data_IF_087787696258
#
_entry.id   IF_087787696258
#
_cell.length_a   1.000
_cell.length_b   1.000
_cell.length_c   1.000
_cell.angle_alpha   90.00
_cell.angle_beta   90.00
_cell.angle_gamma   90.00
#
_symmetry.space_group_name_H-M   'P 1'
#
loop_
_entity.id
_entity.type
_entity.pdbx_description
1 polymer ?
#
# COMPACT_ATOMS: atom_id res chain seq x y z
N UNK A 1 7.82 -8.45 10.50
CA UNK A 1 6.82 -9.02 10.00
C UNK A 1 5.68 -8.60 10.89
N UNK A 2 4.27 -8.59 10.33
CA UNK A 2 3.28 -8.48 11.61
C UNK A 2 2.55 -9.13 12.14
N UNK A 3 2.71 -10.41 11.91
CA UNK A 3 2.53 -11.67 12.57
C UNK A 3 2.43 -12.93 11.75
N UNK A 4 1.98 -14.04 12.07
CA UNK A 4 1.99 -15.35 10.95
C UNK A 4 1.26 -14.85 9.61
N UNK A 5 2.05 -15.38 8.40
CA UNK A 5 1.85 -15.22 7.18
C UNK A 5 0.02 -15.80 7.26
N UNK A 6 -0.75 -14.71 6.12
CA UNK A 6 -2.50 -15.32 6.04
C UNK A 6 -2.41 -15.27 4.75
N UNK A 7 -2.80 -16.31 4.84
CA UNK A 7 -3.76 -16.61 3.33
C UNK A 7 -4.84 -16.10 3.11
N UNK A 8 -5.36 -14.27 2.95
CA UNK A 8 -6.50 -14.03 2.62
C UNK A 8 -5.87 -12.70 1.40
N UNK A 9 -6.86 -12.84 0.71
CA UNK A 9 -6.74 -11.60 0.07
C UNK A 9 -8.19 -10.28 0.13
N UNK A 10 -8.00 -9.41 -0.30
CA UNK A 10 -8.48 -8.02 0.07
C UNK A 10 -10.04 -8.35 -1.15
N UNK A 11 -10.90 -8.06 -0.35
CA UNK A 11 -12.06 -8.18 -1.35
C UNK A 11 -12.40 -6.90 -1.76
N UNK A 12 -12.33 -6.76 -2.99
CA UNK A 12 -13.20 -5.52 -4.29
C UNK A 12 -13.96 -4.77 -3.07
N UNK A 13 -15.05 -5.57 -2.95
CA UNK A 13 -15.98 -4.23 -1.78
C UNK A 13 -15.48 -3.42 -1.29
N UNK A 14 -14.46 -3.88 -0.49
CA UNK A 14 -13.47 -3.10 0.89
C UNK A 14 -13.10 -1.55 0.21
N UNK A 15 -12.29 -2.09 -0.99
CA UNK A 15 -11.64 -0.78 -2.00
C UNK A 15 -12.54 -0.52 -2.21
N UNK A 16 -13.87 -0.56 -3.11
CA UNK A 16 -15.03 0.37 -3.31
C UNK A 16 -15.82 1.30 -2.29
N UNK A 17 -15.40 0.63 -1.11
CA UNK A 17 -16.37 1.43 0.08
C UNK A 17 -15.02 2.23 0.35
N UNK A 18 -13.91 2.59 0.41
CA UNK A 18 -13.07 3.55 1.07
C UNK A 18 -13.14 4.06 -0.26
N UNK A 19 -12.89 4.24 -1.76
CA UNK A 19 -12.82 5.15 -2.60
C UNK A 19 -14.87 5.71 -2.92
N UNK A 20 -15.73 5.31 -2.31
CA UNK A 20 -16.68 5.43 -2.82
C UNK A 20 -17.18 7.13 -2.48
N UNK A 21 -16.55 8.01 -1.55
CA UNK A 21 -16.54 9.46 -1.79
C UNK A 21 -15.27 10.20 -2.07
N UNK A 22 -14.36 9.53 -2.15
CA UNK A 22 -12.65 10.13 -2.37
C UNK A 22 -13.12 10.74 -4.16
N UNK A 23 -12.37 11.80 -4.37
CA UNK A 23 -12.19 12.52 -5.58
C UNK A 23 -10.76 12.49 -5.69
N UNK A 24 -9.83 12.77 -4.96
CA UNK A 24 -8.66 13.17 -5.23
C UNK A 24 -7.53 12.04 -4.22
N UNK A 25 -6.29 11.37 -4.34
CA UNK A 25 -5.68 10.52 -3.60
C UNK A 25 -3.98 11.46 -3.83
N UNK A 26 -3.14 12.00 -2.68
CA UNK A 26 -2.43 12.13 -3.30
C UNK A 26 -1.01 11.49 -3.30
N UNK A 27 -1.25 10.12 -2.66
CA UNK A 27 -0.81 8.72 -2.36
C UNK A 27 -1.21 7.74 -2.23
N UNK A 28 -1.21 6.69 -2.64
CA UNK A 28 -1.46 4.81 -2.67
C UNK A 28 -0.30 4.21 -2.50
N UNK A 29 0.23 3.54 -1.21
CA UNK A 29 0.50 2.60 -1.39
C UNK A 29 -0.26 0.90 -1.45
N UNK A 30 0.23 0.39 -2.35
CA UNK A 30 0.33 -0.94 -2.41
C UNK A 30 0.64 -1.98 -1.62
N UNK A 31 0.32 -2.06 -0.58
CA UNK A 31 1.33 -2.97 0.29
C UNK A 31 0.38 -3.97 1.07
N UNK A 32 1.51 -5.24 1.66
CA UNK A 32 0.47 -6.04 2.55
C UNK A 32 1.68 -7.17 2.51
N UNK A 33 1.53 -8.74 2.64
CA UNK A 33 2.53 -9.71 2.01
C UNK A 33 3.47 -9.84 0.72
N UNK A 34 2.93 -9.91 -0.63
CA UNK A 34 3.39 -9.97 -1.60
C UNK A 34 2.41 -9.37 -2.63
N UNK A 35 2.29 -8.26 -3.96
CA UNK A 35 1.60 -8.01 -4.37
C UNK A 35 1.37 -8.66 -5.37
N UNK A 36 2.30 -9.28 -6.09
CA UNK A 36 2.43 -9.71 -7.32
C UNK A 36 1.37 -10.65 -7.00
N UNK A 37 1.30 -11.43 -6.30
CA UNK A 37 0.26 -12.71 -6.14
C UNK A 37 -0.97 -12.10 -5.71
N UNK A 38 -1.99 -11.09 -5.83
CA UNK A 38 -3.46 -10.47 -6.25
C UNK A 38 -2.98 -9.24 -7.24
N UNK A 39 -2.76 -9.57 -8.43
CA UNK A 39 -3.02 -8.44 -9.52
C UNK A 39 -4.42 -8.63 -9.42
N UNK A 40 -5.19 -9.08 -9.53
CA UNK A 40 -6.86 -8.76 -9.69
C UNK A 40 -7.39 -7.86 -8.65
N UNK A 41 -6.84 -7.53 -7.59
CA UNK A 41 -7.19 -6.95 -6.45
C UNK A 41 -6.23 -5.08 -7.54
N UNK A 42 -5.31 -5.20 -7.64
CA UNK A 42 -4.54 -4.36 -8.09
C UNK A 42 -5.83 -3.63 -9.44
N UNK A 43 -5.81 -4.23 -10.52
CA UNK A 43 -6.69 -4.12 -11.45
C UNK A 43 -7.82 -3.99 -11.27
N UNK A 44 -8.85 -4.30 -10.13
CA UNK A 44 -9.91 -3.76 -9.91
C UNK A 44 -9.76 -2.08 -9.20
N UNK A 45 -9.11 -1.83 -8.34
CA UNK A 45 -8.53 -0.98 -7.81
C UNK A 45 -8.72 0.42 -8.78
N UNK A 46 -7.53 0.13 -9.80
CA UNK A 46 -7.05 0.49 -11.17
C UNK A 46 -8.61 0.87 -11.93
N UNK A 47 -9.12 0.18 -11.98
CA UNK A 47 -10.42 0.16 -12.86
C UNK A 47 -12.02 1.31 -11.96
N UNK A 48 -11.60 0.94 -10.63
CA UNK A 48 -12.44 1.53 -10.07
C UNK A 48 -11.96 3.25 -10.14
N UNK A 49 -10.69 3.33 -9.82
CA UNK A 49 -10.52 5.03 -9.91
C UNK A 49 -10.46 5.46 -11.12
N UNK A 50 -10.24 4.95 -12.36
CA UNK A 50 -10.27 5.45 -13.74
C UNK A 50 -12.03 5.37 -14.18
N UNK A 51 -13.31 4.53 -13.46
CA UNK A 51 -14.34 4.65 -13.60
C UNK A 51 -15.00 6.20 -12.58
N UNK A 52 -14.46 6.08 -11.67
CA UNK A 52 -14.87 7.65 -10.98
C UNK A 52 -14.20 8.79 -11.41
N UNK A 53 -13.90 8.65 -12.12
CA UNK A 53 -12.46 9.65 -12.38
C UNK A 53 -11.34 10.47 -11.15
N UNK A 54 -10.97 9.04 -10.60
CA UNK A 54 -10.43 9.66 -8.76
C UNK A 54 -8.75 9.84 -9.61
N UNK A 55 -8.41 11.20 -9.13
CA UNK A 55 -7.17 11.75 -9.18
C UNK A 55 -6.22 10.80 -7.97
N UNK A 56 -4.61 10.65 -9.17
CA UNK A 56 -3.95 9.90 -8.08
C UNK A 56 -2.44 10.36 -8.50
N UNK A 57 -1.86 11.20 -7.38
CA UNK A 57 -0.47 11.50 -7.70
C UNK A 57 0.52 10.78 -7.71
N UNK A 58 0.27 9.47 -7.33
CA UNK A 58 1.50 8.41 -6.61
C UNK A 58 0.74 7.02 -6.09
N UNK A 59 1.08 6.35 -7.07
CA UNK A 59 1.44 4.60 -6.47
C UNK A 59 2.59 4.16 -5.80
N UNK A 60 2.82 3.72 -4.77
CA UNK A 60 4.10 3.10 -4.75
C UNK A 60 3.18 1.60 -3.94
N UNK A 61 4.85 0.53 -4.82
CA UNK A 61 4.61 -1.01 -4.83
C UNK A 61 5.82 -1.40 -3.93
N UNK A 62 6.21 -1.87 -3.37
CA UNK A 62 7.57 -2.60 -3.11
C UNK A 62 7.06 -4.44 -3.09
N UNK A 63 7.67 -4.66 -3.66
CA UNK A 63 7.82 -6.66 -4.05
C UNK A 63 9.21 -7.21 -3.35
N UNK A 64 8.75 -8.51 -2.89
CA UNK A 64 10.07 -9.63 -2.54
C UNK A 64 10.69 -9.75 -3.32
N UNK A 65 10.34 -9.65 -4.72
CA UNK A 65 11.13 -9.97 -5.90
C UNK A 65 11.32 -11.63 -6.22
N UNK A 66 10.01 -12.61 -5.81
CA UNK A 66 9.62 -13.72 -6.17
C UNK A 66 9.32 -13.67 -7.77
N UNK A 67 9.35 -14.75 -8.02
CA UNK A 67 8.57 -15.32 -9.88
C UNK A 67 7.91 -14.72 -10.48
N UNK A 68 6.72 -13.92 -9.21
CA UNK A 68 5.23 -13.43 -9.66
C UNK A 68 5.71 -12.55 -10.03
N UNK A 69 6.59 -11.47 -9.28
CA UNK A 69 6.99 -10.31 -9.61
C UNK A 69 7.54 -9.81 -11.17
N UNK A 70 7.74 -10.61 -11.94
CA UNK A 70 7.78 -10.77 -12.93
C UNK A 70 7.29 -11.54 -14.26
N UNK A 71 5.89 -11.89 -13.17
CA UNK A 71 4.82 -12.39 -14.32
C UNK A 71 4.10 -11.64 -15.32
N UNK A 72 3.69 -11.52 -16.40
CA UNK A 72 3.18 -10.08 -17.52
C UNK A 72 2.07 -9.61 -17.00
N UNK A 73 1.58 -10.24 -15.97
CA UNK A 73 -0.10 -9.80 -15.81
C UNK A 73 1.17 -8.57 -14.51
N UNK A 74 1.61 -8.85 -13.58
CA UNK A 74 1.82 -7.96 -13.06
C UNK A 74 2.65 -6.44 -13.20
N UNK A 75 3.34 -7.17 -14.29
CA UNK A 75 4.53 -5.87 -15.21
C UNK A 75 3.28 -5.03 -15.64
N UNK A 76 2.42 -5.65 -16.49
CA UNK A 76 1.61 -4.73 -17.36
C UNK A 76 0.59 -4.03 -16.46
N UNK A 77 0.23 -4.93 -15.27
CA UNK A 77 -0.69 -3.85 -14.34
C UNK A 77 0.07 -2.97 -13.38
N UNK A 78 1.75 -2.94 -13.26
CA UNK A 78 2.29 -1.75 -13.22
C UNK A 78 2.49 -0.57 -13.81
N UNK A 79 2.54 -1.18 -15.30
CA UNK A 79 2.66 -0.40 -16.27
C UNK A 79 1.40 0.66 -16.47
N UNK A 80 0.72 0.04 -16.06
CA UNK A 80 -0.91 0.72 -16.29
C UNK A 80 -1.35 1.53 -15.20
N UNK A 81 -0.85 0.92 -14.22
CA UNK A 81 -0.75 2.25 -12.56
C UNK A 81 0.38 3.51 -12.82
N UNK A 82 1.14 2.94 -13.70
CA UNK A 82 2.12 4.28 -13.41
C UNK A 82 1.91 4.92 -14.63
N UNK A 83 1.31 4.77 -15.88
CA UNK A 83 0.28 5.43 -16.88
C UNK A 83 -0.68 6.30 -16.35
N UNK A 84 -1.09 5.97 -15.17
CA UNK A 84 -2.68 6.69 -14.40
C UNK A 84 -1.80 7.51 -13.52
N UNK A 85 -1.24 7.21 -12.89
CA UNK A 85 -0.86 8.09 -11.83
C UNK A 85 -0.30 10.04 -12.03
N UNK A 86 -0.34 11.01 -11.98
CA UNK A 86 -0.06 12.22 -12.39
C UNK A 86 1.46 12.30 -12.12
N UNK A 87 2.11 12.22 -11.16
CA UNK A 87 3.71 12.27 -11.07
C UNK A 87 4.17 11.17 -11.05
N UNK A 88 5.48 11.85 -12.21
CA UNK A 88 6.50 11.11 -12.92
C UNK A 88 7.56 10.51 -11.89
N UNK A 89 8.22 9.40 -12.16
CA UNK A 89 9.95 9.58 -12.02
C UNK A 89 10.83 10.71 -12.66
N UNK A 90 10.23 11.12 -13.82
CA UNK A 90 11.16 11.95 -14.40
C UNK A 90 10.76 13.46 -13.44
N UNK A 91 9.98 13.69 -12.59
CA UNK A 91 9.70 15.13 -12.51
C UNK A 91 10.15 14.71 -10.88
N UNK A 92 9.74 13.45 -10.23
CA UNK A 92 9.72 13.64 -8.66
C UNK A 92 11.09 12.99 -8.24
N UNK A 93 11.90 12.35 -8.79
CA UNK A 93 13.17 11.38 -9.10
C UNK A 93 12.45 9.81 -7.56
N UNK A 94 10.89 9.79 -7.78
CA UNK A 94 10.20 8.77 -7.07
C UNK A 94 10.10 7.40 -7.40
N UNK A 95 10.39 6.56 -7.59
CA UNK A 95 10.17 5.05 -8.08
C UNK A 95 9.08 4.98 -7.63
N UNK A 96 7.92 3.85 -8.67
CA UNK A 96 6.68 3.32 -8.77
C UNK A 96 6.70 2.34 -7.73
N UNK A 97 7.68 1.36 -8.18
CA UNK A 97 7.95 0.10 -7.58
C UNK A 97 9.45 -0.39 -7.47
N UNK A 98 9.34 -0.92 -6.40
CA UNK A 98 10.53 -1.03 -5.60
C UNK A 98 11.03 -2.63 -5.65
N UNK A 99 11.79 -3.10 -5.64
CA UNK A 99 12.46 -4.48 -5.31
C UNK A 99 13.41 -4.54 -3.74
N UNK A 100 12.75 -5.17 -2.39
CA UNK A 100 12.91 -4.90 -1.30
C UNK A 100 14.76 -6.29 -1.62
N UNK A 101 15.28 -5.80 -1.41
CA UNK A 101 16.81 -6.33 -0.54
C UNK A 101 17.31 -6.15 0.59
N UNK A 102 16.31 -6.33 1.05
CA UNK A 102 16.49 -7.09 2.73
C UNK A 102 16.44 -8.63 2.73
N UNK A 103 17.28 -8.81 3.76
CA UNK A 103 17.87 -10.32 3.72
C UNK A 103 17.43 -11.17 4.00
N UNK A 104 16.20 -11.25 4.28
CA UNK A 104 14.81 -12.23 4.94
C UNK A 104 14.10 -12.81 3.68
N UNK A 105 14.41 -12.42 1.91
CA UNK A 105 13.64 -12.75 0.82
C UNK A 105 14.61 -13.75 0.03
N UNK A 106 13.92 -14.84 -0.45
CA UNK A 106 14.70 -15.57 -1.21
C UNK A 106 15.64 -15.17 -2.19
N UNK A 107 17.00 -15.30 -2.20
CA UNK A 107 17.57 -14.80 -3.26
C UNK A 107 17.37 -15.47 -4.94
N UNK A 108 16.95 -16.94 -5.21
CA UNK A 108 16.86 -17.64 -5.98
C UNK A 108 16.03 -16.91 -7.22
N UNK A 109 17.03 -16.86 -7.97
CA UNK A 109 16.80 -15.78 -9.31
C UNK A 109 16.54 -14.26 -9.40
N UNK A 110 17.22 -13.74 -8.13
CA UNK A 110 17.44 -12.32 -8.43
C UNK A 110 17.68 -11.50 -9.18
N UNK A 111 18.65 -12.17 -9.73
CA UNK A 111 19.61 -11.35 -10.89
C UNK A 111 18.76 -11.17 -12.14
N UNK A 112 17.63 -12.22 -12.05
CA UNK A 112 17.06 -12.39 -13.38
C UNK A 112 15.11 -11.70 -12.92
N UNK A 113 15.29 -11.30 -12.11
CA UNK A 113 14.24 -10.59 -11.42
C UNK A 113 14.39 -9.02 -11.56
N UNK A 114 15.56 -9.00 -10.87
CA UNK A 114 16.27 -7.48 -11.27
C UNK A 114 16.60 -7.00 -12.90
N UNK A 115 17.27 -7.86 -13.54
CA UNK A 115 17.26 -7.63 -15.06
C UNK A 115 15.43 -7.08 -16.01
N UNK A 116 14.82 -8.20 -15.70
CA UNK A 116 13.19 -7.68 -16.22
C UNK A 116 12.96 -6.45 -15.40
N UNK A 117 12.74 -6.41 -14.20
CA UNK A 117 12.49 -5.32 -12.95
C UNK A 117 13.08 -4.12 -14.14
N UNK A 118 14.13 -3.92 -14.30
CA UNK A 118 15.33 -2.99 -14.74
C UNK A 118 14.81 -1.93 -15.82
N UNK A 119 13.80 -2.97 -16.68
CA UNK A 119 13.68 -2.35 -17.87
C UNK A 119 12.07 -1.34 -17.86
N UNK A 120 11.71 -1.20 -16.88
CA UNK A 120 10.80 -0.20 -16.24
C UNK A 120 11.52 1.12 -15.75
N UNK A 121 10.56 2.18 -16.46
CA UNK A 121 11.63 3.23 -16.27
C UNK A 121 10.94 4.08 -14.63
N UNK A 122 10.60 2.98 -14.17
CA UNK A 122 9.77 3.39 -12.52
C UNK A 122 10.51 2.84 -11.68
N UNK A 123 11.23 2.01 -12.25
CA UNK A 123 11.81 0.70 -11.14
C UNK A 123 12.79 1.23 -10.43
N UNK A 124 12.95 0.76 -8.82
CA UNK A 124 14.40 0.95 -8.24
C UNK A 124 14.84 0.09 -7.43
N UNK A 125 15.72 -0.24 -6.66
CA UNK A 125 16.01 -0.71 -5.56
C UNK A 125 15.90 0.25 -4.08
N UNK A 126 14.86 -0.80 -2.98
CA UNK A 126 14.58 -0.16 -1.82
C UNK A 126 15.75 0.64 -1.02
N UNK A 127 17.33 -0.10 -1.11
CA UNK A 127 18.39 0.28 -0.10
C UNK A 127 18.32 0.12 1.32
N UNK A 128 17.58 -1.18 1.28
CA UNK A 128 17.07 -1.40 3.18
C UNK A 128 17.88 -2.32 3.61
N UNK A 129 19.14 -3.13 2.95
CA UNK A 129 19.91 -4.23 3.09
C UNK A 129 20.80 -3.74 4.18
N UNK A 130 21.38 -2.84 4.32
CA UNK A 130 22.38 -1.80 5.17
C UNK A 130 21.44 -1.57 6.70
N UNK A 131 20.34 -0.35 6.03
CA UNK A 131 19.43 0.10 7.13
C UNK A 131 18.25 0.07 7.36
N UNK A 132 17.30 -0.87 8.31
CA UNK A 132 16.10 -0.99 8.36
C UNK A 132 15.38 -0.43 9.47
N UNK A 133 14.71 0.39 9.26
CA UNK A 133 14.16 1.18 10.21
C UNK A 133 13.14 -0.02 10.88
N UNK A 134 12.66 -0.63 12.39
CA UNK A 134 12.15 -1.64 12.81
C UNK A 134 11.24 -1.10 13.91
N UNK A 135 10.06 -1.30 13.94
CA UNK A 135 8.58 -1.14 15.28
C UNK A 135 9.02 -2.13 16.04
N UNK A 136 8.67 -2.28 17.22
CA UNK A 136 8.59 -3.37 18.87
C UNK A 136 7.08 -4.18 17.93
N UNK A 137 6.93 -4.87 17.06
CA UNK A 137 5.49 -4.91 16.54
C UNK A 137 5.73 -6.61 15.85
N UNK A 138 4.78 -7.01 16.65
CA UNK A 138 4.77 -8.32 16.24
C UNK A 138 5.35 -9.35 16.67
N UNK A 139 6.49 -9.97 15.94
CA UNK A 139 7.60 -10.63 15.92
C UNK A 139 8.66 -9.98 16.21
N UNK A 140 8.87 -8.60 16.02
CA UNK A 140 9.94 -8.19 16.43
C UNK A 140 10.03 -7.33 17.79
N UNK A 141 11.06 -7.55 18.41
CA UNK A 141 10.77 -7.26 20.08
C UNK A 141 12.01 -6.12 19.99
N UNK A 142 12.37 -5.53 19.18
CA UNK A 142 13.43 -4.42 19.13
C UNK A 142 13.54 -3.33 18.04
N UNK A 143 14.15 -2.23 18.45
CA UNK A 143 13.67 -1.08 17.49
C UNK A 143 12.47 0.14 18.62
N UNK A 144 11.83 0.80 17.86
CA UNK A 144 10.98 2.04 18.27
C UNK A 144 9.45 0.85 18.64
N UNK A 145 9.05 2.08 19.54
CA UNK A 145 7.58 1.80 19.56
C UNK A 145 6.95 2.32 18.44
N UNK A 146 5.78 1.37 18.52
CA UNK A 146 4.81 1.89 17.07
C UNK A 146 3.69 2.73 17.02
N UNK A 147 3.39 3.73 16.58
CA UNK A 147 2.84 5.15 17.18
C UNK A 147 1.63 4.80 16.71
N UNK A 148 -0.18 5.15 17.03
CA UNK A 148 -1.48 5.63 16.37
C UNK A 148 -1.62 6.58 16.77
N UNK A 149 -1.72 7.20 15.35
CA UNK A 149 -2.09 8.53 15.22
C UNK A 149 -3.62 8.86 14.59
N UNK A 150 -4.30 10.02 15.00
CA UNK A 150 -5.43 10.06 14.29
C UNK A 150 -5.52 10.23 13.12
N UNK A 151 -6.81 9.37 12.60
CA UNK A 151 -7.37 10.25 10.89
C UNK A 151 -8.32 11.16 10.85
N UNK A 152 -8.41 11.88 10.39
CA UNK A 152 -9.49 12.89 10.30
C UNK A 152 -9.99 13.88 9.04
N UNK A 153 -10.97 14.48 9.19
CA UNK A 153 -11.24 15.07 8.09
C UNK A 153 -11.34 16.58 8.69
N UNK A 154 -11.19 17.51 7.84
CA UNK A 154 -11.42 18.79 8.45
C UNK A 154 -12.37 19.44 7.64
N UNK A 155 -12.96 20.96 7.40
CA UNK A 155 -13.96 21.37 7.02
C UNK A 155 -14.21 21.72 5.85
N UNK A 156 -12.85 21.37 4.85
CA UNK A 156 -12.76 21.62 3.60
C UNK A 156 -13.01 20.02 3.08
N UNK A 157 -12.67 19.21 3.74
CA UNK A 157 -13.09 17.50 3.35
C UNK A 157 -11.96 17.04 3.11
N UNK A 158 -10.93 17.40 3.57
CA UNK A 158 -9.26 16.53 3.26
C UNK A 158 -9.08 15.67 3.53
N UNK A 159 -8.86 14.46 4.14
CA UNK A 159 -8.73 13.80 5.00
C UNK A 159 -7.28 13.87 5.29
N UNK A 160 -6.67 14.01 6.47
CA UNK A 160 -5.18 14.24 7.61
C UNK A 160 -4.75 12.60 7.68
N UNK A 161 -4.03 12.09 8.22
CA UNK A 161 -3.25 11.26 8.63
C UNK A 161 -3.21 9.82 7.60
N UNK A 162 -2.38 8.54 8.20
CA UNK A 162 -2.15 7.58 7.16
C UNK A 162 -3.20 6.74 7.40
N UNK A 163 -4.45 6.45 6.20
CA UNK A 163 -5.59 5.50 5.92
C UNK A 163 -4.43 4.64 5.36
N UNK A 164 -4.99 2.88 6.23
CA UNK A 164 -4.41 1.94 6.03
C UNK A 164 -6.20 0.72 6.12
N UNK A 165 -6.23 0.58 4.81
CA UNK A 165 -7.32 -0.46 4.71
C UNK A 165 -6.73 -1.82 4.74
N UNK A 166 -6.86 -2.78 5.77
CA UNK A 166 -6.50 -4.23 5.84
C UNK A 166 -7.41 -5.23 4.90
N UNK A 167 -6.69 -6.04 4.71
CA UNK A 167 -7.64 -7.62 4.15
C UNK A 167 -8.96 -8.23 4.67
N UNK A 168 -8.73 -7.52 6.02
CA UNK A 168 -9.95 -7.98 6.49
C UNK A 168 -11.01 -6.79 6.81
N UNK A 169 -10.96 -6.05 5.68
CA UNK A 169 -11.91 -4.71 5.87
C UNK A 169 -11.82 -3.43 7.21
N UNK A 170 -10.96 -3.42 7.65
CA UNK A 170 -10.52 -2.83 9.01
C UNK A 170 -9.98 -1.61 8.19
N UNK A 171 -10.53 -0.54 8.89
CA UNK A 171 -9.61 0.70 8.52
C UNK A 171 -9.07 1.09 9.88
N UNK A 172 -7.31 1.26 9.59
CA UNK A 172 -6.56 1.70 11.08
C UNK A 172 -5.42 3.01 10.54
N UNK A 173 -4.81 3.65 11.27
CA UNK A 173 -4.18 4.93 10.94
C UNK A 173 -2.67 4.60 10.84
N UNK A 174 -2.59 3.37 10.33
CA UNK A 174 -1.04 3.09 11.10
C UNK A 174 -1.11 1.49 9.92
N UNK A 175 -0.15 1.49 8.68
CA UNK A 175 -0.35 -0.04 8.18
C UNK A 175 0.94 -0.99 8.87
N UNK A 176 1.90 -0.67 9.61
CA UNK A 176 2.72 -1.30 10.29
C UNK A 176 2.67 -2.05 11.43
N UNK A 177 1.93 -1.40 11.67
CA UNK A 177 0.55 -2.33 13.41
C UNK A 177 0.66 -3.64 13.42
N UNK A 178 1.15 -4.47 13.96
CA UNK A 178 0.34 -6.27 13.64
C UNK A 178 -0.49 -6.47 13.66
N UNK A 179 -1.33 -7.52 13.27
CA UNK A 179 -2.22 -8.08 12.88
C UNK A 179 -3.50 -7.88 14.19
N UNK A 180 -2.43 -8.23 15.16
CA UNK A 180 -3.25 -7.97 16.85
C UNK A 180 -3.80 -6.76 16.77
N UNK A 181 -2.91 -5.84 16.51
CA UNK A 181 -3.33 -4.46 17.25
C UNK A 181 -3.83 -3.46 15.76
N UNK A 182 -3.86 -3.83 14.59
CA UNK A 182 -4.88 -3.79 13.65
C UNK A 182 -6.51 -4.33 14.02
N UNK A 183 -6.85 -4.83 14.72
CA UNK A 183 -7.79 -5.35 15.28
C UNK A 183 -7.91 -4.67 16.54
N UNK A 184 -6.96 -4.24 17.62
CA UNK A 184 -7.33 -3.98 18.62
C UNK A 184 -7.92 -2.15 18.65
N UNK A 185 -7.10 -1.91 17.52
CA UNK A 185 -6.82 -0.27 17.09
C UNK A 185 -7.98 -0.10 15.75
N UNK A 186 -8.71 -0.78 15.49
CA UNK A 186 -9.09 -0.56 13.83
C UNK A 186 -10.57 0.44 14.45
N UNK A 187 -10.57 1.92 13.74
CA UNK A 187 -11.16 2.84 13.58
C UNK A 187 -12.24 2.51 13.22
N UNK A 188 -12.63 1.88 12.10
CA UNK A 188 -13.75 1.25 11.75
C UNK A 188 -13.54 0.37 10.83
N UNK A 189 -15.10 -0.34 10.44
CA UNK A 189 -14.95 -1.34 8.86
C UNK A 189 -15.22 -0.07 7.72
N UNK A 190 -14.67 -0.67 6.39
CA UNK A 190 -14.52 0.02 5.03
C UNK A 190 -15.76 0.62 5.15
N UNK A 191 -16.94 -0.27 5.03
CA UNK A 191 -18.22 0.65 5.19
C UNK A 191 -18.39 1.87 5.76
N UNK A 192 -17.91 1.90 6.78
CA UNK A 192 -18.46 3.17 7.68
C UNK A 192 -17.46 4.42 7.68
N UNK A 193 -16.26 4.08 7.08
CA UNK A 193 -15.38 4.85 7.17
C UNK A 193 -15.59 7.03 6.67
N UNK A 194 -16.69 6.64 5.83
CA UNK A 194 -16.90 8.04 5.58
C UNK A 194 -17.96 8.77 6.34
N UNK A 195 -18.33 7.73 7.29
CA UNK A 195 -19.05 8.08 8.81
C UNK A 195 -18.29 8.51 9.31
N UNK A 196 -17.15 7.57 9.81
CA UNK A 196 -15.93 7.89 10.66
C UNK A 196 -15.56 9.49 10.62
N UNK A 197 -14.81 9.47 9.33
CA UNK A 197 -14.85 10.39 9.06
C UNK A 197 -15.55 12.28 9.47
N UNK A 198 -16.58 11.85 8.76
CA UNK A 198 -17.65 13.16 9.34
C UNK A 198 -17.60 13.22 11.25
N UNK A 199 -17.51 12.18 11.29
CA UNK A 199 -17.59 12.26 12.88
C UNK A 199 -16.08 13.25 13.98
N UNK A 200 -15.11 12.97 12.74
CA UNK A 200 -13.99 13.88 12.98
C UNK A 200 -13.39 15.37 12.66
N UNK A 201 -14.76 15.60 12.43
CA UNK A 201 -14.68 17.37 11.54
C UNK A 201 -14.59 17.76 13.08
N UNK A 202 -14.09 18.84 13.17
CA UNK A 202 -13.89 19.64 14.33
C UNK A 202 -13.55 19.18 15.39
N UNK A 203 -12.88 18.19 15.74
CA UNK A 203 -12.26 17.39 16.36
C UNK A 203 -10.56 17.44 17.27
N UNK A 204 -10.05 18.32 15.88
CA UNK A 204 -8.55 18.32 15.92
C UNK A 204 -8.48 19.69 15.46
#
# INVERSE_FOLDING_TARGET
MRGNAMTLDISHAYIRNMLSRVCAVHNINITGGEQSLNVKAMRYLLSHLKHREIHVDRFYIVTNGSLSSISHEFIETCCALYDYQTEKVEDTGRCMLELSDDRFHDSTGREKIVFRLSELPFFGMRGQSEHMFLFKEGRCTVGFDNPVYPIYMDEDGVVHGDVYLNAKGMVCSNGDMSYQRQESNSLCTSSRFYSYLKSTVGKY
#
